data_IF_182393547934
#
_entry.id   IF_182393547934
#
_cell.length_a   1.000
_cell.length_b   1.000
_cell.length_c   1.000
_cell.angle_alpha   90.00
_cell.angle_beta   90.00
_cell.angle_gamma   90.00
#
_symmetry.space_group_name_H-M   'P 1'
#
loop_
_entity.id
_entity.type
_entity.pdbx_description
1 polymer ?
#
# COMPACT_ATOMS: atom_id res chain seq x y z
N UNK A 1 -26.33 20.77 -26.09
CA UNK A 1 -25.22 21.53 -24.75
C UNK A 1 -23.96 21.46 -25.32
N UNK A 2 -23.31 22.74 -24.92
CA UNK A 2 -21.67 22.84 -24.88
C UNK A 2 -20.47 21.76 -25.38
N UNK A 3 -19.97 21.12 -25.69
CA UNK A 3 -18.60 20.34 -24.94
C UNK A 3 -17.34 21.05 -24.74
N UNK A 4 -17.46 21.33 -23.73
CA UNK A 4 -16.28 21.71 -23.07
C UNK A 4 -15.12 21.09 -22.30
N UNK A 5 -13.98 21.65 -22.96
CA UNK A 5 -12.64 21.22 -22.79
C UNK A 5 -12.48 21.15 -21.35
N UNK A 6 -12.12 19.97 -20.49
CA UNK A 6 -12.10 19.88 -19.02
C UNK A 6 -10.69 19.97 -18.78
N UNK A 7 -9.81 19.70 -19.70
CA UNK A 7 -8.23 19.51 -19.88
C UNK A 7 -7.51 19.82 -21.16
N UNK A 8 -7.31 20.91 -20.91
CA UNK A 8 -6.70 21.90 -21.77
C UNK A 8 -4.90 22.01 -21.67
N UNK A 9 -3.72 21.07 -22.59
CA UNK A 9 -2.66 20.88 -22.35
C UNK A 9 -1.68 22.06 -22.89
N UNK A 10 -2.37 23.23 -22.54
CA UNK A 10 -1.34 25.11 -23.24
C UNK A 10 -1.73 25.11 -21.56
N UNK A 11 -0.75 25.01 -20.62
CA UNK A 11 -0.52 25.88 -19.60
C UNK A 11 -0.77 27.07 -18.91
N UNK A 12 -0.78 27.91 -19.77
CA UNK A 12 -1.28 29.14 -19.92
C UNK A 12 -2.71 29.54 -19.53
N UNK A 13 -3.26 28.18 -20.14
CA UNK A 13 -4.91 28.15 -20.32
C UNK A 13 -5.12 26.75 -19.83
N UNK A 14 -4.34 26.44 -18.81
CA UNK A 14 -4.56 25.02 -17.95
C UNK A 14 -5.83 25.39 -16.47
N UNK A 15 -7.28 26.01 -16.93
CA UNK A 15 -8.26 26.09 -15.98
C UNK A 15 -8.78 25.08 -14.86
N UNK A 16 -7.84 24.15 -14.86
CA UNK A 16 -8.07 23.12 -13.88
C UNK A 16 -7.14 22.72 -13.17
N UNK A 17 -7.92 22.72 -11.49
CA UNK A 17 -6.96 22.66 -10.88
C UNK A 17 -8.03 21.64 -9.74
N UNK A 18 -7.41 20.05 -9.77
CA UNK A 18 -8.24 18.95 -8.83
C UNK A 18 -7.29 18.88 -7.85
N UNK A 19 -8.50 19.20 -6.97
CA UNK A 19 -7.87 18.90 -5.33
C UNK A 19 -9.09 17.75 -4.90
N UNK A 20 -8.21 17.10 -4.02
CA UNK A 20 -8.95 15.67 -2.69
C UNK A 20 -9.68 16.68 -1.44
N UNK A 21 -10.48 16.43 -0.67
CA UNK A 21 -11.15 16.76 -0.11
C UNK A 21 -10.77 16.11 1.75
N UNK A 22 -10.16 16.77 3.06
CA UNK A 22 -10.06 16.14 4.13
C UNK A 22 -11.95 15.81 4.69
N UNK A 23 -11.34 15.28 6.08
CA UNK A 23 -12.77 14.67 6.62
C UNK A 23 -13.60 15.92 7.21
N UNK A 24 -12.78 17.21 7.21
CA UNK A 24 -13.56 18.51 7.64
C UNK A 24 -14.18 19.13 6.37
N UNK A 25 -14.20 18.91 5.18
CA UNK A 25 -14.63 19.41 3.51
C UNK A 25 -13.70 20.00 3.17
N UNK A 26 -12.05 20.55 3.71
CA UNK A 26 -11.19 21.39 3.24
C UNK A 26 -10.57 20.99 1.78
N UNK A 27 -10.50 21.70 1.03
CA UNK A 27 -9.88 21.42 -0.05
C UNK A 27 -8.30 21.19 0.19
N UNK A 28 -7.68 19.65 -0.24
CA UNK A 28 -6.09 19.79 -0.02
C UNK A 28 -5.44 19.22 -1.44
N UNK A 29 -4.46 19.65 -1.88
CA UNK A 29 -4.15 19.34 -2.75
C UNK A 29 -3.68 17.67 -2.96
N UNK A 30 -3.84 16.90 -4.01
CA UNK A 30 -3.85 15.63 -3.85
C UNK A 30 -2.62 15.20 -4.11
N UNK A 31 -1.87 14.69 -2.88
CA UNK A 31 -0.34 14.26 -2.88
C UNK A 31 -0.09 12.90 -4.07
N UNK A 32 0.92 13.68 -4.90
CA UNK A 32 1.80 12.41 -5.58
C UNK A 32 3.25 11.76 -5.06
N UNK A 33 3.06 10.50 -5.64
CA UNK A 33 4.75 10.01 -5.46
C UNK A 33 5.93 10.59 -5.89
N UNK A 34 6.59 10.33 -5.94
CA UNK A 34 8.41 10.67 -6.55
C UNK A 34 8.19 10.46 -7.75
N UNK A 35 6.91 9.21 -8.51
CA UNK A 35 6.94 8.98 -9.73
C UNK A 35 5.73 9.80 -10.17
N UNK A 36 5.13 10.45 -9.43
CA UNK A 36 4.20 11.37 -10.06
C UNK A 36 2.89 10.44 -9.93
N UNK A 37 2.80 9.55 -8.77
CA UNK A 37 1.60 9.09 -9.35
C UNK A 37 0.36 9.24 -7.86
N UNK A 38 -0.67 9.12 -8.28
CA UNK A 38 -1.47 9.35 -6.72
C UNK A 38 -1.82 8.21 -6.10
N UNK A 39 -0.82 8.56 -4.94
CA UNK A 39 -1.71 8.06 -3.77
C UNK A 39 -2.91 7.66 -2.57
N UNK A 40 -3.75 7.05 -3.17
CA UNK A 40 -5.07 6.92 -3.19
C UNK A 40 -5.36 6.46 -1.71
N UNK A 41 -4.14 5.67 -1.30
CA UNK A 41 -3.96 5.32 0.19
C UNK A 41 -2.81 4.52 0.64
N UNK A 42 -2.26 4.56 2.37
CA UNK A 42 -1.46 3.48 2.39
C UNK A 42 -2.11 2.24 2.90
N UNK A 43 -1.77 1.33 2.69
CA UNK A 43 -2.26 -0.17 3.15
C UNK A 43 -1.98 -0.33 4.70
N UNK A 44 -2.31 0.20 5.80
CA UNK A 44 -1.63 -0.25 7.28
C UNK A 44 -1.77 -1.36 7.09
N UNK A 45 -1.07 -2.43 7.44
CA UNK A 45 -1.22 -4.27 7.74
C UNK A 45 -0.89 -3.62 9.14
N UNK A 46 -1.88 -4.05 10.27
CA UNK A 46 -1.66 -4.07 11.55
C UNK A 46 -1.51 -5.42 11.71
N UNK A 47 -1.08 -6.25 12.30
CA UNK A 47 -0.98 -7.54 13.07
C UNK A 47 -0.18 -7.83 14.68
N UNK A 48 -1.67 -7.91 15.52
CA UNK A 48 -1.60 -8.14 16.45
C UNK A 48 -0.30 -9.10 17.14
N UNK A 49 0.04 -10.12 16.21
CA UNK A 49 1.13 -11.33 16.69
C UNK A 49 2.08 -11.54 15.82
N UNK A 50 2.79 -10.12 14.93
CA UNK A 50 3.67 -10.60 13.99
C UNK A 50 4.57 -11.10 14.40
N UNK A 51 4.84 -12.74 14.61
CA UNK A 51 5.75 -13.87 14.69
C UNK A 51 6.90 -13.57 13.65
N UNK A 52 7.58 -12.59 13.24
CA UNK A 52 8.95 -12.61 12.55
C UNK A 52 9.77 -13.32 13.13
N UNK A 53 10.72 -14.70 13.36
CA UNK A 53 11.82 -15.29 14.35
C UNK A 53 12.69 -15.10 13.16
N UNK A 54 13.93 -14.61 13.55
CA UNK A 54 15.21 -15.25 12.72
C UNK A 54 14.94 -16.53 12.77
N UNK A 55 14.96 -16.70 11.21
CA UNK A 55 14.71 -18.63 11.07
C UNK A 55 16.76 -19.03 11.74
N UNK A 56 16.98 -19.37 12.88
CA UNK A 56 18.49 -19.85 13.62
C UNK A 56 18.47 -21.44 13.42
N UNK A 57 17.60 -21.91 12.30
CA UNK A 57 18.60 -23.22 12.18
C UNK A 57 18.71 -23.49 10.74
N UNK A 58 20.05 -24.02 10.64
CA UNK A 58 20.08 -24.89 8.93
C UNK A 58 18.89 -26.15 8.79
N UNK A 59 19.07 -26.34 10.09
CA UNK A 59 17.91 -27.80 9.68
C UNK A 59 16.62 -27.73 10.60
N UNK A 60 15.42 -28.12 9.98
CA UNK A 60 14.10 -28.41 10.95
C UNK A 60 14.35 -29.89 11.66
N UNK A 61 13.46 -29.50 12.51
CA UNK A 61 12.75 -30.40 13.61
C UNK A 61 11.77 -30.92 13.38
N UNK A 62 11.96 -32.31 13.36
CA UNK A 62 10.16 -33.08 13.51
C UNK A 62 10.35 -33.89 15.12
N UNK A 63 9.56 -33.75 15.77
CA UNK A 63 8.95 -34.41 16.71
C UNK A 63 8.09 -35.58 16.53
N UNK A 64 8.40 -36.81 17.05
CA UNK A 64 7.44 -37.77 16.58
C UNK A 64 7.44 -38.49 17.64
N UNK A 65 5.71 -38.32 18.53
CA UNK A 65 5.48 -38.77 19.66
C UNK A 65 4.80 -40.13 19.73
N UNK A 66 5.14 -41.07 20.92
CA UNK A 66 4.77 -41.95 20.61
C UNK A 66 4.54 -43.42 19.60
N UNK A 67 5.85 -43.04 18.81
CA UNK A 67 6.64 -44.19 18.17
C UNK A 67 7.89 -44.70 18.81
N UNK A 68 8.53 -45.85 18.46
CA UNK A 68 9.40 -46.66 18.34
C UNK A 68 10.03 -46.30 17.11
N UNK A 69 11.38 -45.50 17.48
CA UNK A 69 11.85 -45.26 15.93
C UNK A 69 13.21 -46.35 16.03
N UNK A 70 13.33 -47.08 14.72
CA UNK A 70 14.34 -47.51 14.72
C UNK A 70 15.27 -47.09 13.53
N UNK A 71 16.63 -46.96 14.16
CA UNK A 71 17.23 -46.15 12.62
C UNK A 71 18.41 -46.86 12.54
N UNK A 72 18.54 -47.47 11.29
CA UNK A 72 19.78 -47.84 10.40
C UNK A 72 20.82 -47.15 9.67
#
# INVERSE_FOLDING_TARGET
>A
MPNNLVFNSVASKLLVLINGQDSLGNAKPIKVDNNGMIQLSTVTVTALDLDIRNLSGVTDSVLISNASVTVT
#
